data_IF_001835027965
#
_entry.id   IF_001835027965
#
_cell.length_a   1.000
_cell.length_b   1.000
_cell.length_c   1.000
_cell.angle_alpha   90.00
_cell.angle_beta   90.00
_cell.angle_gamma   90.00
#
_symmetry.space_group_name_H-M   'P 1'
#
loop_
_entity.id
_entity.type
_entity.pdbx_description
1 polymer ?
#
# COMPACT_ATOMS: atom_id res chain seq x y z
N UNK A 1 -20.21 29.58 -24.00
CA UNK A 1 -20.29 29.88 -22.55
C UNK A 1 -19.21 28.84 -22.21
N UNK A 2 -18.06 29.11 -21.62
CA UNK A 2 -17.37 28.68 -21.07
C UNK A 2 -17.05 28.91 -19.28
N UNK A 3 -18.70 27.99 -18.89
CA UNK A 3 -18.55 28.41 -17.22
C UNK A 3 -17.10 27.35 -16.69
N UNK A 4 -15.95 28.50 -16.35
CA UNK A 4 -14.98 28.51 -16.03
C UNK A 4 -15.17 27.53 -14.76
N UNK A 5 -15.28 26.47 -14.36
CA UNK A 5 -15.80 26.00 -13.12
C UNK A 5 -14.51 26.42 -11.53
N UNK A 6 -14.87 27.56 -11.19
CA UNK A 6 -13.51 27.97 -10.08
C UNK A 6 -14.08 27.17 -8.50
N UNK A 7 -13.37 26.32 -8.29
CA UNK A 7 -13.05 25.37 -7.06
C UNK A 7 -13.15 26.56 -6.11
N UNK A 8 -14.12 26.03 -5.07
CA UNK A 8 -14.27 27.17 -3.66
C UNK A 8 -12.97 27.42 -3.37
N UNK A 9 -12.69 28.34 -2.89
CA UNK A 9 -11.82 28.65 -1.72
C UNK A 9 -11.45 27.50 -0.83
N UNK A 10 -12.23 27.10 -0.10
CA UNK A 10 -12.42 26.26 0.90
C UNK A 10 -11.62 24.79 0.31
N UNK A 11 -11.56 24.36 -0.82
CA UNK A 11 -10.50 23.12 -1.34
C UNK A 11 -9.16 23.10 -1.06
N UNK A 12 -8.63 24.63 -0.93
CA UNK A 12 -7.23 24.58 -0.39
C UNK A 12 -6.95 25.03 1.20
N UNK A 13 -8.16 24.75 1.97
CA UNK A 13 -7.72 24.69 3.51
C UNK A 13 -8.22 23.77 4.26
N UNK A 14 -7.88 23.19 5.27
CA UNK A 14 -8.24 22.22 5.88
C UNK A 14 -9.21 22.08 6.39
N UNK A 15 -10.30 23.07 6.77
CA UNK A 15 -11.70 22.83 7.33
C UNK A 15 -12.24 24.24 6.41
N UNK A 16 -13.55 23.65 6.23
CA UNK A 16 -14.99 24.62 5.74
C UNK A 16 -15.54 23.73 4.63
N UNK A 17 -16.94 23.78 5.02
CA UNK A 17 -17.83 23.30 3.94
C UNK A 17 -17.83 23.86 2.34
N UNK A 18 -17.77 22.96 1.74
CA UNK A 18 -17.63 23.27 0.42
C UNK A 18 -19.16 22.38 -0.02
N UNK A 19 -19.61 22.73 -1.56
CA UNK A 19 -20.88 22.06 -2.19
C UNK A 19 -20.34 20.81 -2.43
N UNK A 20 -21.25 19.70 -2.17
CA UNK A 20 -21.26 18.72 -2.65
C UNK A 20 -20.67 18.03 -3.59
N UNK A 21 -21.56 18.88 -4.68
CA UNK A 21 -20.94 18.50 -6.27
C UNK A 21 -19.61 19.04 -6.27
N UNK A 22 -18.60 19.49 -5.69
CA UNK A 22 -17.19 20.10 -5.40
C UNK A 22 -16.70 18.76 -4.91
N UNK A 23 -17.28 18.76 -3.16
CA UNK A 23 -16.77 17.74 -2.52
C UNK A 23 -16.58 16.16 -3.12
N UNK A 24 -17.49 15.67 -3.73
CA UNK A 24 -17.88 14.23 -4.30
C UNK A 24 -16.40 13.98 -4.99
N UNK A 25 -16.70 14.71 -6.25
CA UNK A 25 -15.37 14.58 -7.08
C UNK A 25 -14.29 14.46 -6.99
N UNK A 26 -13.93 15.26 -5.78
CA UNK A 26 -12.55 15.57 -5.41
C UNK A 26 -11.85 14.76 -3.96
N UNK A 27 -13.16 13.81 -3.60
CA UNK A 27 -12.76 12.93 -2.45
C UNK A 27 -12.96 11.76 -3.25
N UNK A 28 -13.56 11.37 -4.38
CA UNK A 28 -13.36 10.05 -5.40
C UNK A 28 -12.54 10.44 -5.94
N UNK A 29 -11.38 11.35 -6.67
CA UNK A 29 -10.33 11.68 -7.27
C UNK A 29 -9.22 10.88 -6.09
N UNK A 30 -9.24 11.20 -5.04
CA UNK A 30 -8.20 10.85 -4.12
C UNK A 30 -7.97 8.84 -3.81
N UNK A 31 -9.70 8.83 -3.68
CA UNK A 31 -9.98 7.34 -3.28
C UNK A 31 -9.75 6.43 -4.38
N UNK A 32 -9.63 6.98 -5.56
CA UNK A 32 -9.87 6.15 -6.69
C UNK A 32 -8.74 6.16 -7.57
N UNK A 33 -7.71 6.86 -6.94
CA UNK A 33 -6.23 6.76 -7.03
C UNK A 33 -5.17 6.12 -6.39
N UNK A 34 -5.86 5.23 -5.21
CA UNK A 34 -5.66 4.35 -4.09
C UNK A 34 -6.17 3.19 -4.34
N UNK A 35 -7.27 2.87 -4.52
CA UNK A 35 -8.50 1.96 -4.85
C UNK A 35 -7.84 0.71 -5.40
N UNK A 36 -6.95 0.63 -5.67
CA UNK A 36 -6.63 -0.78 -6.19
C UNK A 36 -5.34 -0.67 -5.45
N UNK A 37 -4.38 0.21 -4.84
CA UNK A 37 -3.31 -0.41 -3.85
C UNK A 37 -3.88 -0.21 -2.31
N UNK A 38 -4.90 -0.17 -2.11
CA UNK A 38 -5.68 -0.73 -1.22
C UNK A 38 -6.06 -2.23 -0.92
N UNK A 39 -6.30 -2.79 -2.19
CA UNK A 39 -6.72 -4.39 -1.99
C UNK A 39 -5.45 -4.82 -2.57
N UNK A 40 -4.76 -4.78 -3.73
CA UNK A 40 -3.66 -4.96 -4.03
C UNK A 40 -2.77 -6.07 -2.96
N UNK A 41 -2.33 -5.55 -1.75
CA UNK A 41 -1.65 -6.33 -0.74
C UNK A 41 -2.30 -7.49 -0.46
N UNK A 42 -3.98 -7.39 -0.13
CA UNK A 42 -4.63 -8.21 0.13
C UNK A 42 -4.82 -9.73 -0.80
N UNK A 43 -4.98 -9.34 -1.98
CA UNK A 43 -5.17 -10.20 -2.99
C UNK A 43 -3.21 -10.97 -3.01
N UNK A 44 -2.29 -10.52 -2.81
CA UNK A 44 -0.51 -11.22 -3.00
C UNK A 44 -0.76 -11.80 -1.39
N UNK A 45 -1.28 -11.52 -0.72
CA UNK A 45 -0.96 -11.88 1.22
C UNK A 45 -2.03 -13.10 0.57
N UNK A 46 -3.45 -12.70 0.53
CA UNK A 46 -4.12 -14.24 0.22
C UNK A 46 -3.55 -15.37 -0.63
N UNK A 47 -2.73 -15.39 -1.63
CA UNK A 47 -2.38 -16.16 -2.94
C UNK A 47 -1.14 -16.51 -2.08
N UNK A 48 -0.76 -16.01 -1.40
CA UNK A 48 1.16 -16.11 -0.63
C UNK A 48 0.43 -17.33 0.47
N UNK A 49 -0.85 -17.29 1.27
CA UNK A 49 -1.12 -18.05 1.91
C UNK A 49 -2.10 -19.06 1.21
N UNK A 50 -2.51 -19.07 0.11
CA UNK A 50 -3.19 -20.32 -0.28
C UNK A 50 -4.83 -20.45 -0.04
N UNK A 51 -5.07 -19.29 0.38
CA UNK A 51 -6.53 -18.83 0.79
C UNK A 51 -7.31 -17.70 -0.10
N UNK A 52 -6.68 -18.10 -1.41
CA UNK A 52 -7.10 -17.43 -2.62
C UNK A 52 -8.41 -18.40 -3.70
N UNK A 53 -9.33 -18.19 -3.82
CA UNK A 53 -9.95 -18.74 -4.81
C UNK A 53 -10.42 -20.25 -4.37
N UNK A 54 -11.03 -20.90 -4.95
CA UNK A 54 -11.68 -22.55 -4.84
C UNK A 54 -12.68 -22.43 -3.57
N UNK A 55 -12.58 -23.54 -2.44
CA UNK A 55 -13.29 -23.14 -1.05
C UNK A 55 -13.22 -21.92 -0.01
N UNK A 56 -12.12 -20.94 -0.58
CA UNK A 56 -11.91 -20.14 0.51
C UNK A 56 -11.97 -18.40 -0.51
N UNK A 57 -12.85 -18.31 -1.48
CA UNK A 57 -13.08 -17.82 -2.48
C UNK A 57 -14.37 -16.35 -1.98
N UNK A 58 -14.99 -17.27 -0.74
CA UNK A 58 -15.88 -16.54 0.04
C UNK A 58 -15.45 -15.69 0.75
N UNK A 59 -14.08 -16.38 1.65
CA UNK A 59 -13.55 -15.42 2.41
C UNK A 59 -12.72 -14.79 1.65
N UNK A 60 -12.16 -15.06 0.77
CA UNK A 60 -11.09 -13.89 0.21
C UNK A 60 -12.10 -12.18 -0.32
N UNK A 61 -13.42 -12.85 -0.87
CA UNK A 61 -14.28 -12.43 -0.84
C UNK A 61 -15.38 -11.10 -0.04
N UNK A 62 -14.99 -11.66 1.64
CA UNK A 62 -15.26 -11.06 2.89
C UNK A 62 -13.85 -9.89 3.19
N UNK A 63 -12.87 -10.45 3.34
CA UNK A 63 -11.49 -10.09 3.34
C UNK A 63 -11.33 -8.56 3.04
N UNK A 64 -11.45 -8.75 1.04
CA UNK A 64 -11.64 -7.72 0.36
C UNK A 64 -12.53 -6.23 0.62
N UNK A 65 -13.74 -6.67 0.45
CA UNK A 65 -15.03 -6.00 1.29
C UNK A 65 -14.74 -5.32 2.66
N UNK A 66 -13.74 -6.23 3.60
CA UNK A 66 -13.33 -5.83 4.51
C UNK A 66 -12.43 -4.58 4.89
N UNK A 67 -11.45 -4.50 3.54
CA UNK A 67 -10.55 -3.77 3.43
C UNK A 67 -10.92 -2.32 3.02
N UNK A 68 -12.04 -2.72 2.15
CA UNK A 68 -12.48 -1.05 1.71
C UNK A 68 -13.67 -0.32 2.54
N UNK A 69 -13.87 -1.34 3.63
CA UNK A 69 -14.62 -0.15 4.86
C UNK A 69 -13.72 0.23 5.94
N UNK A 70 -12.91 -0.71 6.03
CA UNK A 70 -11.81 -0.29 6.93
C UNK A 70 -11.08 1.19 6.38
N UNK A 71 -10.60 1.03 5.30
CA UNK A 71 -10.00 2.13 4.99
C UNK A 71 -10.56 3.35 5.20
N UNK A 72 -11.81 3.35 4.80
CA UNK A 72 -12.67 4.79 5.14
C UNK A 72 -12.94 4.61 6.53
N UNK A 73 -13.45 3.67 7.14
CA UNK A 73 -13.35 4.19 8.50
C UNK A 73 -12.27 4.89 9.14
N UNK A 74 -10.85 4.42 9.08
CA UNK A 74 -9.65 5.19 9.80
C UNK A 74 -9.14 6.36 9.15
N UNK A 75 -9.96 6.13 7.94
CA UNK A 75 -9.42 7.67 6.84
C UNK A 75 -10.26 8.73 7.34
N UNK A 76 -11.39 8.29 8.23
CA UNK A 76 -12.34 9.27 8.61
C UNK A 76 -11.76 10.09 9.79
N UNK A 77 -11.31 8.46 10.72
CA UNK A 77 -10.84 9.10 11.89
C UNK A 77 -9.10 9.79 12.06
N UNK A 78 -8.34 9.75 10.85
CA UNK A 78 -7.33 10.22 10.74
C UNK A 78 -7.92 11.41 10.16
N UNK A 79 -8.90 12.06 9.40
CA UNK A 79 -9.36 13.48 9.26
C UNK A 79 -10.25 14.04 9.99
N UNK A 80 -10.68 13.74 10.84
CA UNK A 80 -11.67 14.30 12.45
C UNK A 80 -10.41 14.32 13.62
N UNK A 81 -9.70 13.25 13.86
CA UNK A 81 -9.63 12.57 14.91
C UNK A 81 -10.62 12.19 16.20
N UNK A 82 -10.57 10.74 16.84
CA UNK A 82 -10.89 10.86 18.50
C UNK A 82 -10.06 10.97 19.29
N UNK A 83 -10.54 11.60 19.88
CA UNK A 83 -9.50 12.28 21.10
C UNK A 83 -7.75 12.25 20.33
N UNK A 84 -6.76 11.34 20.93
CA UNK A 84 -5.30 11.79 20.49
C UNK A 84 -5.50 10.86 18.83
N UNK A 85 -6.49 10.21 18.93
CA UNK A 85 -6.10 9.27 17.64
C UNK A 85 -6.41 10.02 16.66
N UNK A 86 -5.20 10.67 15.69
CA UNK A 86 -5.70 10.91 14.09
C UNK A 86 -5.30 12.32 14.21
N UNK A 87 -4.55 12.42 12.97
CA UNK A 87 -3.65 13.83 12.57
C UNK A 87 -4.42 14.92 12.01
N UNK A 88 -5.93 14.72 12.15
CA UNK A 88 -6.44 16.19 11.20
C UNK A 88 -5.92 16.62 9.96
N UNK A 89 -5.28 15.89 9.40
CA UNK A 89 -4.26 15.73 7.78
C UNK A 89 -5.49 15.68 6.79
N UNK A 90 -4.82 15.91 5.79
CA UNK A 90 -5.82 15.44 4.80
C UNK A 90 -5.01 14.09 4.03
N UNK A 91 -5.40 13.23 4.45
CA UNK A 91 -4.00 11.88 4.28
C UNK A 91 -5.29 10.90 4.05
N UNK A 92 -5.14 9.64 3.14
CA UNK A 92 -6.20 8.82 3.17
C UNK A 92 -5.69 7.16 3.53
N UNK A 93 -6.01 6.74 4.25
CA UNK A 93 -4.99 5.29 4.76
C UNK A 93 -6.57 4.70 4.09
N UNK A 94 -5.02 3.44 4.38
CA UNK A 94 -5.88 1.65 3.58
C UNK A 94 -4.16 0.89 3.76
N UNK A 95 -4.71 -0.28 3.35
CA UNK A 95 -3.48 -1.64 3.83
C UNK A 95 -2.55 -1.24 3.01
N UNK A 96 -1.43 -1.16 3.71
CA UNK A 96 -0.08 -0.76 3.65
C UNK A 96 0.75 -2.22 2.83
N UNK A 97 1.05 -1.48 1.82
CA UNK A 97 2.10 -3.01 0.80
C UNK A 97 3.18 -2.68 1.52
N UNK A 98 3.67 -2.11 2.71
CA UNK A 98 5.08 -2.39 3.22
C UNK A 98 5.24 -3.54 3.59
N UNK A 99 4.21 -4.11 4.53
CA UNK A 99 4.01 -5.35 4.93
C UNK A 99 4.44 -6.64 3.81
N UNK A 100 4.04 -6.12 2.67
CA UNK A 100 4.32 -7.98 1.52
C UNK A 100 5.28 -8.17 1.73
N UNK A 101 6.24 -8.19 1.99
CA UNK A 101 7.37 -8.78 2.13
C UNK A 101 7.58 -9.60 3.52
N UNK A 102 7.35 -9.26 4.42
CA UNK A 102 7.38 -9.68 5.86
C UNK A 102 6.45 -10.68 6.19
N UNK A 103 4.52 -10.59 5.48
CA UNK A 103 3.76 -11.38 5.54
C UNK A 103 4.00 -12.69 4.81
N UNK A 104 4.94 -12.46 3.68
CA UNK A 104 5.34 -13.69 1.99
C UNK A 104 6.86 -14.63 2.98
N UNK A 105 7.37 -13.92 4.03
CA UNK A 105 8.52 -14.58 5.28
C UNK A 105 7.21 -15.36 6.09
N UNK A 106 6.47 -14.52 6.85
CA UNK A 106 5.50 -15.11 7.53
C UNK A 106 4.88 -16.61 6.99
N UNK A 107 4.14 -16.21 5.84
CA UNK A 107 3.50 -17.15 4.80
C UNK A 107 4.24 -18.87 4.87
N UNK A 108 5.30 -18.10 4.37
CA UNK A 108 6.17 -19.74 3.84
C UNK A 108 6.53 -20.27 5.47
N UNK A 109 7.25 -19.37 6.19
CA UNK A 109 7.07 -19.91 8.02
C UNK A 109 6.48 -21.09 8.62
N UNK A 110 5.57 -20.30 8.65
CA UNK A 110 3.96 -20.89 8.92
C UNK A 110 3.98 -22.23 8.43
N UNK A 111 3.63 -21.79 6.61
CA UNK A 111 3.19 -23.28 6.14
C UNK A 111 2.21 -22.78 5.48
N UNK A 112 1.71 -21.71 5.24
CA UNK A 112 0.87 -21.18 4.28
C UNK A 112 -0.87 -21.77 5.47
N UNK A 113 -1.89 -21.59 4.67
CA UNK A 113 -3.37 -21.49 5.04
C UNK A 113 -3.60 -20.56 5.82
N UNK A 114 -4.67 -20.85 6.61
CA UNK A 114 -5.54 -20.10 7.32
C UNK A 114 -4.87 -19.85 9.08
N UNK A 115 -4.08 -20.65 9.19
CA UNK A 115 -3.40 -20.60 10.06
C UNK A 115 -1.87 -19.95 10.30
N UNK A 116 -1.30 -19.62 8.93
CA UNK A 116 -0.53 -18.75 8.54
C UNK A 116 -1.03 -16.92 8.55
N UNK A 117 -2.33 -17.23 8.12
CA UNK A 117 -2.99 -15.91 7.69
C UNK A 117 -3.46 -15.63 9.12
N UNK A 118 -3.89 -16.11 10.28
CA UNK A 118 -4.05 -15.99 11.52
C UNK A 118 -3.29 -15.33 12.71
N UNK A 119 -1.86 -15.84 12.17
CA UNK A 119 -0.62 -15.55 12.44
C UNK A 119 -0.15 -13.86 12.01
N UNK A 120 -0.44 -13.73 11.14
CA UNK A 120 -0.33 -12.18 10.38
C UNK A 120 -1.28 -11.41 10.89
N UNK A 121 -2.17 -11.80 11.41
CA UNK A 121 -3.62 -10.77 12.29
C UNK A 121 -3.18 -10.85 13.75
N UNK A 122 -2.84 -12.08 14.32
CA UNK A 122 -2.16 -11.53 15.65
C UNK A 122 -1.11 -10.73 16.07
N UNK A 123 0.03 -10.98 14.90
CA UNK A 123 1.13 -10.08 15.12
C UNK A 123 0.78 -8.88 14.38
N UNK A 124 -0.04 -8.28 13.40
CA UNK A 124 -0.71 -7.10 13.28
C UNK A 124 -1.26 -6.60 14.54
N UNK A 125 -2.67 -7.13 14.87
CA UNK A 125 -3.19 -6.57 16.44
C UNK A 125 -1.80 -5.84 17.49
N UNK A 126 -0.88 -6.74 17.76
CA UNK A 126 -0.05 -6.91 18.50
C UNK A 126 1.03 -5.50 18.14
N UNK A 127 1.66 -5.46 16.87
CA UNK A 127 2.43 -4.38 16.37
C UNK A 127 1.64 -2.74 16.01
N UNK A 128 0.28 -3.45 15.62
CA UNK A 128 -0.89 -1.90 16.03
C UNK A 128 -0.64 -1.37 16.84
N UNK A 129 -0.83 -1.95 18.29
CA UNK A 129 -0.76 -1.17 19.48
C UNK A 129 0.32 -0.56 19.75
N UNK A 130 1.67 -1.74 19.50
CA UNK A 130 2.74 -0.93 19.67
C UNK A 130 3.18 0.05 19.19
N UNK A 131 2.57 0.19 18.02
CA UNK A 131 2.74 1.34 16.90
C UNK A 131 2.03 2.79 17.28
N UNK A 132 0.72 2.35 17.85
CA UNK A 132 -0.43 3.49 18.58
C UNK A 132 0.87 3.84 20.10
N UNK A 133 1.63 3.06 20.59
CA UNK A 133 2.04 3.41 21.92
C UNK A 133 3.83 3.83 21.13
N UNK A 134 3.94 3.82 20.20
CA UNK A 134 5.09 4.96 19.58
C UNK A 134 4.48 6.33 18.84
N UNK A 135 3.74 6.15 18.51
CA UNK A 135 2.99 7.37 18.44
C UNK A 135 2.76 8.27 19.52
N UNK A 136 2.52 7.65 20.24
CA UNK A 136 2.50 8.88 21.92
C UNK A 136 3.88 9.27 22.09
N UNK A 137 4.92 8.73 21.86
CA UNK A 137 6.04 9.24 22.15
C UNK A 137 7.07 9.36 20.74
N UNK A 138 6.30 9.93 20.36
CA UNK A 138 6.87 10.70 18.53
C UNK A 138 7.86 11.39 18.68
N UNK A 139 7.30 12.31 19.78
CA UNK A 139 8.42 14.03 19.63
C UNK A 139 9.31 13.68 19.81
N UNK A 140 9.89 12.55 20.73
CA UNK A 140 11.72 12.72 21.37
C UNK A 140 12.15 11.71 20.28
N UNK A 141 11.40 10.99 19.73
CA UNK A 141 11.87 10.03 18.38
C UNK A 141 12.06 10.65 16.99
N UNK A 142 11.47 11.91 16.60
CA UNK A 142 12.04 12.28 15.76
C UNK A 142 13.11 12.75 15.10
N UNK A 143 13.68 13.15 16.04
CA UNK A 143 15.22 13.07 15.70
C UNK A 143 15.73 12.48 15.03
N UNK A 144 15.08 10.93 14.94
CA UNK A 144 15.39 9.74 14.24
C UNK A 144 15.65 9.22 12.95
N UNK A 145 14.31 10.14 12.71
CA UNK A 145 13.96 10.28 11.23
C UNK A 145 13.83 11.45 10.64
N UNK A 146 15.18 12.11 10.37
CA UNK A 146 14.91 13.18 9.53
C UNK A 146 14.59 12.81 7.93
N UNK A 147 14.36 13.31 6.92
CA UNK A 147 13.68 13.53 5.79
C UNK A 147 14.52 12.35 4.91
N UNK A 148 16.52 12.56 5.22
CA UNK A 148 16.83 11.76 4.31
C UNK A 148 16.71 9.63 4.56
N UNK A 149 16.66 9.43 6.34
CA UNK A 149 16.02 8.16 7.02
C UNK A 149 14.55 8.00 6.47
N UNK A 150 13.85 8.90 6.45
CA UNK A 150 11.93 8.39 5.99
C UNK A 150 12.43 8.40 4.58
N UNK A 151 12.72 9.26 3.45
CA UNK A 151 12.83 8.64 2.82
C UNK A 151 14.03 7.90 1.82
N UNK A 152 14.65 7.29 2.22
CA UNK A 152 15.41 5.98 2.10
C UNK A 152 14.49 4.61 2.71
N UNK A 153 13.82 4.85 3.43
CA UNK A 153 12.92 3.58 3.96
C UNK A 153 11.52 3.54 3.03
N UNK A 154 10.87 4.76 2.99
CA UNK A 154 9.91 4.92 1.72
C UNK A 154 10.83 4.27 0.17
N UNK A 155 11.74 4.39 -0.08
CA UNK A 155 12.66 4.27 -1.72
C UNK A 155 12.64 2.72 -1.20
N UNK A 156 12.97 2.12 -0.08
CA UNK A 156 13.22 0.87 0.17
C UNK A 156 12.10 0.09 -0.21
N UNK A 157 10.76 0.36 0.55
CA UNK A 157 9.83 -0.45 0.33
C UNK A 157 8.79 -0.24 -0.97
N UNK A 158 9.42 0.52 -1.95
CA UNK A 158 8.96 0.76 -3.54
C UNK A 158 10.02 -0.49 -4.37
N UNK A 159 11.35 -0.15 -3.91
CA UNK A 159 12.30 -1.16 -4.83
C UNK A 159 11.97 -2.49 -4.16
N UNK A 160 11.57 -3.06 -3.01
CA UNK A 160 11.61 -4.09 -2.52
C UNK A 160 10.45 -4.68 -3.07
N UNK A 161 9.85 -4.18 -3.70
CA UNK A 161 7.97 -4.51 -3.94
C UNK A 161 8.22 -4.66 -5.30
N UNK A 162 8.56 -4.12 -6.54
CA UNK A 162 8.58 -4.33 -7.42
C UNK A 162 8.87 -5.59 -8.43
N UNK A 163 9.51 -6.45 -7.65
CA UNK A 163 9.81 -7.80 -7.73
C UNK A 163 8.54 -8.84 -7.77
N UNK A 164 8.02 -8.07 -6.92
CA UNK A 164 6.43 -8.58 -6.44
C UNK A 164 5.72 -8.35 -7.70
N UNK A 165 5.59 -7.27 -8.04
CA UNK A 165 5.28 -6.66 -9.37
C UNK A 165 4.66 -7.07 -10.36
N UNK A 166 6.04 -7.73 -10.62
CA UNK A 166 6.63 -8.34 -12.12
C UNK A 166 6.51 -9.89 -12.07
N UNK A 167 6.22 -10.57 -10.84
CA UNK A 167 5.74 -11.74 -10.59
C UNK A 167 4.09 -11.32 -10.98
N UNK A 168 3.47 -10.83 -10.21
CA UNK A 168 2.04 -10.21 -10.86
C UNK A 168 2.32 -10.49 -12.57
N UNK A 169 3.08 -9.47 -12.71
CA UNK A 169 3.32 -9.05 -14.58
C UNK A 169 3.01 -10.13 -15.24
N UNK A 170 4.07 -11.25 -14.79
CA UNK A 170 3.59 -12.89 -15.08
C UNK A 170 2.75 -13.65 -15.17
N UNK A 171 1.59 -12.95 -14.39
CA UNK A 171 0.14 -14.15 -14.15
C UNK A 171 0.22 -14.44 -12.78
N UNK A 172 0.91 -14.06 -12.01
CA UNK A 172 1.43 -14.62 -10.62
C UNK A 172 2.25 -16.12 -10.66
N UNK A 173 3.36 -16.62 -9.44
CA UNK A 173 4.10 -17.66 -9.48
C UNK A 173 3.23 -18.34 -9.08
N UNK A 174 2.15 -18.88 -9.09
CA UNK A 174 1.00 -19.98 -8.79
C UNK A 174 0.63 -21.29 -10.13
N UNK A 175 0.74 -19.53 -11.20
CA UNK A 175 -0.26 -19.66 -12.46
C UNK A 175 0.85 -21.04 -13.04
N UNK A 176 -0.21 -21.70 -13.77
CA UNK A 176 0.69 -22.78 -14.12
C UNK A 176 0.93 -22.29 -15.95
N UNK A 177 0.50 -21.41 -16.41
CA UNK A 177 0.70 -20.16 -17.58
C UNK A 177 1.53 -19.16 -17.29
N UNK A 178 2.49 -19.25 -16.03
CA UNK A 178 3.25 -18.13 -15.42
C UNK A 178 4.24 -17.46 -16.43
N UNK A 179 4.78 -16.40 -16.99
CA UNK A 179 5.56 -15.83 -18.05
C UNK A 179 4.81 -16.06 -19.19
N UNK A 180 3.94 -16.66 -19.52
CA UNK A 180 3.36 -16.92 -21.33
C UNK A 180 2.88 -15.26 -21.48
N UNK A 181 3.13 -15.10 -23.09
CA UNK A 181 2.85 -14.18 -23.80
C UNK A 181 1.71 -13.58 -23.75
N UNK A 182 0.81 -14.06 -23.75
CA UNK A 182 -0.63 -13.67 -22.71
C UNK A 182 -0.25 -12.53 -22.03
N UNK A 183 -0.04 -13.54 -20.62
CA UNK A 183 0.26 -12.81 -19.53
C UNK A 183 1.05 -11.49 -19.64
N UNK A 184 2.33 -11.67 -20.73
CA UNK A 184 2.99 -10.51 -20.35
C UNK A 184 2.46 -9.42 -21.44
N UNK A 185 1.96 -9.28 -22.87
CA UNK A 185 1.00 -8.65 -23.06
C UNK A 185 -0.12 -7.99 -22.80
N UNK A 186 -0.89 -8.44 -21.99
CA UNK A 186 -1.94 -7.32 -21.17
C UNK A 186 -1.19 -7.19 -19.67
N UNK A 187 -0.18 -7.05 -19.27
CA UNK A 187 0.26 -6.62 -18.35
C UNK A 187 1.07 -5.54 -18.57
N UNK A 188 1.64 -5.73 -20.27
CA UNK A 188 2.42 -4.44 -20.30
C UNK A 188 1.03 -3.69 -21.35
N UNK A 189 0.31 -4.10 -21.79
CA UNK A 189 -0.97 -3.27 -22.26
C UNK A 189 -1.71 -2.16 -20.96
N UNK A 190 -2.01 -2.85 -19.78
CA UNK A 190 -2.12 -1.93 -18.73
C UNK A 190 -1.07 -1.07 -18.28
N UNK A 191 0.18 -1.25 -18.07
CA UNK A 191 1.29 -0.46 -17.81
C UNK A 191 1.16 0.75 -19.04
N UNK A 192 1.05 0.61 -20.63
CA UNK A 192 0.86 1.42 -21.31
C UNK A 192 -0.30 2.20 -21.36
N UNK A 193 -1.54 1.60 -20.91
CA UNK A 193 -2.20 2.52 -21.19
C UNK A 193 -2.43 3.57 -19.76
N UNK A 194 -1.77 2.98 -18.41
CA UNK A 194 -1.47 3.71 -17.06
C UNK A 194 -0.31 5.22 -17.54
N UNK A 195 0.21 4.67 -18.49
CA UNK A 195 0.74 6.42 -19.25
C UNK A 195 0.30 6.66 -20.05
N UNK A 196 -0.70 6.27 -20.82
CA UNK A 196 -0.95 7.05 -21.84
C UNK A 196 -2.58 8.01 -20.89
N UNK A 197 -2.78 7.31 -19.93
CA UNK A 197 -4.29 8.24 -18.98
C UNK A 197 -2.96 9.40 -18.06
N UNK A 198 -2.07 9.08 -17.75
CA UNK A 198 -1.56 9.64 -16.79
C UNK A 198 -0.18 10.73 -17.81
N UNK A 199 -0.40 10.84 -19.01
CA UNK A 199 0.43 12.05 -19.56
C UNK A 199 -0.39 12.58 -20.93
N UNK A 200 -1.17 11.50 -21.24
CA UNK A 200 -2.01 12.30 -22.57
C UNK A 200 -3.13 13.00 -22.49
N UNK A 201 -3.51 12.74 -20.82
CA UNK A 201 -4.80 13.40 -20.24
C UNK A 201 -5.02 14.24 -19.82
N UNK A 202 -5.50 14.99 -19.08
CA UNK A 202 -5.97 15.78 -18.23
C UNK A 202 -7.19 15.75 -16.70
N UNK A 203 -6.01 16.57 -15.87
CA UNK A 203 -7.79 16.57 -14.83
C UNK A 203 -7.96 15.02 -13.98
N UNK A 204 -9.35 14.52 -13.79
CA UNK A 204 -9.70 13.40 -13.35
C UNK A 204 -9.14 12.32 -14.13
N UNK A 205 -8.77 12.12 -15.17
CA UNK A 205 -8.18 10.80 -15.76
C UNK A 205 -6.97 11.05 -15.63
N UNK A 206 -6.26 11.93 -15.58
CA UNK A 206 -4.79 11.30 -15.43
C UNK A 206 -4.90 11.00 -13.73
N UNK A 207 -5.37 11.50 -13.35
CA UNK A 207 -5.25 11.22 -11.47
C UNK A 207 -5.61 10.05 -11.31
N UNK A 208 -6.58 9.62 -11.78
CA UNK A 208 -7.21 8.00 -11.99
C UNK A 208 -6.39 6.93 -12.80
N UNK A 209 -5.60 7.30 -13.58
CA UNK A 209 -4.45 6.58 -14.84
C UNK A 209 -4.57 4.89 -14.07
N UNK A 210 -4.14 4.79 -13.03
CA UNK A 210 -4.38 3.28 -12.49
C UNK A 210 -5.25 2.70 -12.79
N UNK A 211 -6.22 3.17 -11.95
CA UNK A 211 -7.77 2.55 -12.15
C UNK A 211 -8.69 2.35 -13.67
N UNK A 212 -8.01 3.53 -14.73
CA UNK A 212 -8.81 3.08 -15.87
C UNK A 212 -7.80 2.52 -17.02
N UNK A 213 -6.41 2.34 -16.56
CA UNK A 213 -5.84 1.16 -16.77
C UNK A 213 -5.44 -0.17 -16.87
N UNK A 214 -6.33 -0.35 -15.37
CA UNK A 214 -6.85 -1.94 -15.15
C UNK A 214 -8.22 -1.80 -15.57
N UNK A 215 -8.95 -1.18 -15.39
CA UNK A 215 -10.20 -1.25 -16.44
C UNK A 215 -10.31 -1.81 -18.17
N UNK A 216 -9.02 -0.83 -18.68
CA UNK A 216 -8.63 -1.38 -19.84
C UNK A 216 -7.94 -2.41 -19.92
N UNK A 217 -7.27 -3.02 -19.22
CA UNK A 217 -6.96 -4.22 -18.63
C UNK A 217 -8.17 -5.24 -18.52
N UNK A 218 -8.93 -5.07 -17.90
CA UNK A 218 -10.18 -5.80 -17.82
C UNK A 218 -10.96 -6.27 -19.28
N UNK A 219 -11.43 -4.94 -19.87
CA UNK A 219 -11.63 -5.00 -21.20
C UNK A 219 -11.00 -5.59 -22.22
N UNK A 220 -9.21 -5.92 -22.24
CA UNK A 220 -8.48 -6.74 -22.86
C UNK A 220 -8.57 -7.80 -22.20
N UNK A 221 -8.59 -8.45 -21.52
CA UNK A 221 -8.31 -9.60 -20.93
C UNK A 221 -9.88 -10.47 -21.05
N UNK A 222 -11.59 -9.99 -21.09
CA UNK A 222 -12.27 -9.84 -22.06
C UNK A 222 -12.51 -10.46 -23.09
N UNK A 223 -11.91 -9.47 -24.05
CA UNK A 223 -11.91 -9.59 -25.19
C UNK A 223 -10.46 -10.84 -25.82
N UNK A 224 -10.04 -11.24 -24.70
CA UNK A 224 -8.82 -12.39 -25.17
C UNK A 224 -9.90 -13.55 -25.06
N UNK A 225 -10.53 -13.75 -24.10
CA UNK A 225 -11.70 -14.60 -23.64
C UNK A 225 -12.04 -14.77 -24.98
N UNK A 226 -12.99 -14.62 -26.20
CA UNK A 226 -13.47 -14.79 -27.00
C UNK A 226 -12.49 -14.96 -28.45
N UNK A 227 -11.59 -14.45 -28.54
CA UNK A 227 -10.62 -14.79 -29.14
C UNK A 227 -9.04 -15.97 -29.18
N UNK A 228 -8.49 -15.75 -27.71
CA UNK A 228 -7.91 -17.22 -27.42
C UNK A 228 -8.26 -18.27 -26.82
N UNK A 229 -7.74 -19.29 -26.66
CA UNK A 229 -7.82 -20.62 -26.36
C UNK A 229 -7.95 -20.33 -24.75
N UNK A 230 -8.86 -20.10 -23.96
CA UNK A 230 -8.74 -20.42 -22.03
C UNK A 230 -8.33 -21.14 -21.40
N UNK A 231 -8.32 -22.09 -21.86
CA UNK A 231 -7.59 -23.47 -21.26
C UNK A 231 -6.07 -23.80 -22.24
N UNK A 232 -5.28 -24.37 -21.39
CA UNK A 232 -4.03 -24.81 -21.20
C UNK A 232 -3.04 -26.31 -21.29
N UNK A 233 -2.63 -27.11 -21.36
CA UNK A 233 -2.24 -28.57 -20.68
C UNK A 233 -0.59 -28.44 -20.51
N UNK A 234 -0.42 -28.77 -18.96
CA UNK A 234 0.84 -28.79 -19.06
C UNK A 234 1.28 -30.09 -19.89
N UNK A 235 3.03 -30.19 -19.24
CA UNK A 235 3.63 -31.10 -20.07
C UNK A 235 3.34 -32.83 -19.50
N UNK A 236 3.17 -32.64 -18.16
CA UNK A 236 1.80 -33.93 -17.70
C UNK A 236 0.64 -34.47 -18.31
N UNK A 237 -0.20 -33.62 -19.50
CA UNK A 237 -1.15 -33.66 -19.71
C UNK A 237 -2.45 -33.33 -19.59
N UNK A 238 -2.34 -32.63 -18.03
CA UNK A 238 -3.78 -31.99 -17.08
C UNK A 238 -3.59 -30.87 -18.03
N UNK A 239 -5.08 -30.62 -17.93
CA UNK A 239 -5.65 -29.24 -18.42
C UNK A 239 -6.29 -28.44 -17.31
N UNK A 240 -5.99 -27.06 -17.57
CA UNK A 240 -5.73 -25.89 -16.81
C UNK A 240 -6.22 -25.15 -17.50
N UNK A 241 -7.10 -23.84 -16.62
CA UNK A 241 -7.22 -22.22 -16.76
C UNK A 241 -6.44 -21.81 -16.71
N UNK A 242 -6.22 -20.70 -17.90
CA UNK A 242 -5.50 -19.59 -17.95
C UNK A 242 -5.41 -18.40 -17.36
N UNK A 243 -4.51 -18.18 -16.31
CA UNK A 243 -4.36 -16.75 -15.42
C UNK A 243 -5.43 -15.67 -15.66
N UNK A 244 -5.30 -15.36 -17.05
CA UNK A 244 -5.86 -14.29 -17.04
C UNK A 244 -7.43 -14.01 -18.11
N UNK A 245 -7.85 -15.53 -17.49
CA UNK A 245 -9.90 -15.62 -17.96
C UNK A 245 -10.29 -15.46 -16.32
N UNK A 246 -11.21 -14.29 -16.82
CA UNK A 246 -12.22 -13.83 -16.39
C UNK A 246 -13.12 -14.85 -15.61
N UNK A 247 -13.49 -15.12 -14.31
CA UNK A 247 -14.00 -15.94 -13.65
C UNK A 247 -15.57 -15.12 -13.49
N UNK A 248 -16.63 -14.36 -14.29
CA UNK A 248 -17.82 -13.84 -14.44
C UNK A 248 -18.84 -14.24 -13.70
N UNK A 249 -18.70 -15.75 -13.09
CA UNK A 249 -19.87 -16.37 -12.33
C UNK A 249 -19.84 -16.09 -11.06
N UNK A 250 -18.30 -15.70 -10.46
CA UNK A 250 -18.60 -15.36 -8.93
C UNK A 250 -19.06 -13.75 -8.70
N UNK A 251 -19.03 -12.88 -9.89
CA UNK A 251 -19.60 -12.02 -9.52
C UNK A 251 -21.00 -11.97 -9.20
N UNK A 252 -21.42 -12.74 -10.40
CA UNK A 252 -23.21 -13.02 -10.54
C UNK A 252 -23.62 -13.27 -9.28
N UNK A 253 -23.19 -14.57 -8.81
CA UNK A 253 -22.97 -14.96 -7.54
C UNK A 253 -23.19 -14.13 -6.20
N UNK A 254 -22.45 -13.13 -6.43
CA UNK A 254 -22.53 -12.07 -5.14
C UNK A 254 -23.47 -11.23 -4.75
N UNK A 255 -23.89 -10.82 -3.69
CA UNK A 255 -24.87 -10.09 -3.14
C UNK A 255 -24.32 -8.92 -3.50
N UNK A 256 -25.48 -8.01 -3.62
CA UNK A 256 -25.45 -6.35 -3.65
C UNK A 256 -25.83 -6.02 -2.36
N UNK A 257 -25.74 -6.82 -1.14
CA UNK A 257 -25.41 -5.85 0.01
C UNK A 257 -25.04 -7.10 0.94
N UNK A 258 -24.02 -7.18 1.94
CA UNK A 258 -23.57 -7.84 2.80
C UNK A 258 -22.77 -6.58 3.80
N UNK A 259 -23.25 -7.17 5.17
CA UNK A 259 -22.50 -6.57 6.59
C UNK A 259 -21.21 -7.27 6.47
N UNK A 260 -20.18 -6.38 6.67
CA UNK A 260 -18.73 -6.88 6.88
C UNK A 260 -18.62 -7.73 8.31
N UNK A 261 -17.89 -9.21 8.14
CA UNK A 261 -17.63 -10.16 8.95
C UNK A 261 -16.55 -9.43 9.84
N UNK A 262 -16.71 -9.70 11.22
CA UNK A 262 -15.41 -9.39 12.32
C UNK A 262 -14.89 -10.82 12.40
N UNK A 263 -13.62 -10.83 12.94
CA UNK A 263 -12.93 -11.98 12.71
C UNK A 263 -13.58 -13.26 11.80
N UNK A 264 -13.10 -13.18 10.65
CA UNK A 264 -13.53 -14.05 9.51
C UNK A 264 -11.91 -14.71 9.73
N UNK A 265 -10.59 -14.55 10.16
CA UNK A 265 -9.83 -15.34 10.77
C UNK A 265 -9.64 -15.58 11.99
N UNK A 266 -9.39 -16.49 12.16
CA UNK A 266 -9.26 -16.04 14.37
C UNK A 266 -7.63 -15.54 13.93
N UNK A 267 -7.48 -14.55 14.73
CA UNK A 267 -5.92 -14.09 15.31
C UNK A 267 -5.44 -15.44 16.01
N UNK A 268 -4.02 -15.44 15.53
CA UNK A 268 -2.96 -16.58 16.22
C UNK A 268 -1.97 -16.10 16.91
N UNK A 269 -1.56 -16.47 18.46
CA UNK A 269 -0.06 -15.19 18.58
C UNK A 269 1.11 -15.99 18.71
N UNK A 270 2.07 -15.96 17.62
CA UNK A 270 3.01 -16.76 17.25
C UNK A 270 3.84 -15.61 17.47
N UNK A 271 4.86 -16.17 18.05
CA UNK A 271 6.74 -14.90 18.11
C UNK A 271 7.12 -14.94 17.01
N UNK A 272 7.34 -16.36 15.77
CA UNK A 272 7.58 -16.36 14.82
C UNK A 272 6.63 -15.00 13.64
N UNK A 273 6.05 -14.54 13.59
CA UNK A 273 5.38 -13.87 13.41
C UNK A 273 5.09 -12.56 13.89
N UNK A 274 5.08 -12.34 14.96
CA UNK A 274 4.87 -11.22 15.89
C UNK A 274 6.52 -9.81 15.77
N UNK A 275 7.45 -11.04 15.82
CA UNK A 275 8.87 -10.58 16.25
C UNK A 275 9.18 -9.44 14.46
N UNK A 276 9.35 -10.22 13.70
CA UNK A 276 9.84 -9.58 11.97
C UNK A 276 8.67 -8.39 12.01
N UNK A 277 7.18 -8.49 12.27
CA UNK A 277 6.06 -7.69 12.30
C UNK A 277 6.32 -6.48 12.69
N UNK A 278 6.70 -6.56 14.79
CA UNK A 278 6.85 -5.33 14.74
C UNK A 278 7.88 -4.64 14.27
N UNK A 279 8.84 -4.84 13.81
CA UNK A 279 10.25 -4.02 13.23
C UNK A 279 9.54 -3.60 12.17
N UNK A 280 8.74 -3.77 11.33
CA UNK A 280 8.33 -3.51 10.42
C UNK A 280 6.71 -2.28 10.63
N UNK A 281 6.41 -2.55 12.09
CA UNK A 281 5.82 -1.40 12.19
C UNK A 281 6.47 0.03 13.16
N UNK A 282 7.69 -0.25 13.08
CA UNK A 282 8.91 1.04 13.10
C UNK A 282 8.86 1.63 12.11
N UNK A 283 9.12 0.50 10.86
CA UNK A 283 9.00 1.16 9.75
C UNK A 283 8.29 2.11 9.08
N UNK A 284 7.01 1.32 9.12
CA UNK A 284 5.56 1.97 8.92
C UNK A 284 5.30 3.32 9.56
N UNK A 285 5.70 3.56 11.19
CA UNK A 285 5.86 4.53 11.50
C UNK A 285 6.29 6.05 11.39
N UNK A 286 7.92 5.43 10.42
CA UNK A 286 8.71 6.54 9.83
C UNK A 286 7.70 7.09 8.70
N UNK A 287 7.33 6.10 7.74
CA UNK A 287 6.74 6.14 6.57
C UNK A 287 5.53 7.07 6.58
N UNK A 288 4.49 6.98 7.66
CA UNK A 288 3.58 7.48 8.04
C UNK A 288 3.92 9.25 8.74
N UNK A 289 5.13 9.56 9.49
CA UNK A 289 5.91 10.07 9.72
C UNK A 289 5.80 11.48 8.43
N UNK A 290 6.67 10.72 7.12
CA UNK A 290 6.72 11.13 6.47
C UNK A 290 6.12 11.84 5.29
N UNK A 291 5.29 11.17 5.01
CA UNK A 291 3.75 11.54 4.15
C UNK A 291 2.81 12.87 4.81
N UNK A 292 3.02 12.67 6.44
CA UNK A 292 2.45 13.38 6.69
C UNK A 292 3.00 14.54 6.38
N UNK A 293 4.11 14.79 6.88
CA UNK A 293 5.28 16.06 6.15
C UNK A 293 4.84 16.44 5.00
N UNK A 294 4.70 15.16 3.58
CA UNK A 294 5.21 15.58 2.47
C UNK A 294 3.55 16.46 2.09
N UNK A 295 2.19 15.81 2.99
CA UNK A 295 1.50 16.64 2.80
C UNK A 295 0.88 18.07 2.85
N UNK A 296 1.41 18.00 4.58
CA UNK A 296 1.45 19.40 5.27
C UNK A 296 1.98 20.45 4.01
N UNK A 297 3.17 20.24 3.80
CA UNK A 297 4.25 21.32 3.55
C UNK A 297 3.33 21.34 1.65
N UNK A 298 3.12 20.17 1.26
CA UNK A 298 3.40 20.02 -0.47
C UNK A 298 1.54 20.64 -0.78
N UNK A 299 0.95 20.43 0.55
CA UNK A 299 -0.72 21.61 0.23
C UNK A 299 -0.93 22.46 0.74
N UNK A 300 0.02 22.43 2.24
CA UNK A 300 -0.18 24.00 2.88
C UNK A 300 1.37 25.02 2.97
N UNK A 301 1.74 24.39 2.48
CA UNK A 301 3.43 25.19 2.49
C UNK A 301 4.16 25.01 3.89
N UNK A 302 3.46 24.21 4.98
CA UNK A 302 3.63 23.86 6.23
C UNK A 302 4.45 22.80 6.94
N UNK A 303 5.61 23.11 7.87
CA UNK A 303 5.28 21.79 8.36
C UNK A 303 4.68 21.29 9.21
N UNK A 304 4.29 20.03 9.59
CA UNK A 304 3.72 19.52 10.22
C UNK A 304 4.04 19.35 11.61
N UNK A 305 2.79 20.12 12.75
CA UNK A 305 3.23 19.71 14.05
C UNK A 305 3.02 18.86 14.29
N UNK A 306 3.59 18.52 15.84
CA UNK A 306 4.22 17.19 16.94
C UNK A 306 2.42 16.46 16.94
N UNK A 307 1.71 17.53 17.29
CA UNK A 307 0.40 16.80 17.26
C UNK A 307 -0.21 16.46 15.99
N UNK A 308 -0.13 16.72 15.24
CA UNK A 308 -0.57 16.04 13.49
C UNK A 308 0.05 14.78 13.16
N UNK A 309 1.94 14.59 13.25
CA UNK A 309 2.13 13.43 13.44
C UNK A 309 2.23 12.62 14.64
N UNK A 310 1.67 12.79 15.44
CA UNK A 310 1.74 11.72 16.58
C UNK A 310 0.35 11.67 16.67
N UNK A 311 -0.68 12.37 16.89
CA UNK A 311 -1.95 11.64 16.14
C UNK A 311 -1.86 10.76 14.70
N UNK A 312 -1.20 11.17 13.71
CA UNK A 312 -1.66 9.97 12.96
C UNK A 312 -0.75 9.28 13.24
N UNK A 313 0.37 8.76 13.71
CA UNK A 313 1.07 7.47 13.94
C UNK A 313 0.24 6.51 14.78
N UNK A 314 -0.58 7.09 15.44
CA UNK A 314 -1.46 6.58 16.63
C UNK A 314 -2.69 6.42 15.76
N UNK A 315 -3.07 7.11 14.84
CA UNK A 315 -4.33 6.57 14.07
C UNK A 315 -4.14 5.23 12.79
N UNK A 316 -2.29 5.42 12.62
CA UNK A 316 -2.03 4.55 11.97
C UNK A 316 -2.00 3.07 12.71
N UNK A 317 -1.45 2.84 13.75
CA UNK A 317 -1.19 1.90 14.82
C UNK A 317 -3.10 1.40 15.04
N UNK A 318 -3.16 2.41 15.83
CA UNK A 318 -4.91 1.69 16.08
C UNK A 318 -5.71 1.18 15.04
N UNK A 319 -5.53 2.03 14.04
CA UNK A 319 -6.26 1.21 12.17
C UNK A 319 -5.56 0.07 12.06
N UNK A 320 -4.84 0.00 12.23
CA UNK A 320 -3.74 -1.75 11.94
C UNK A 320 -4.16 -2.68 12.78
N UNK A 321 -4.53 -2.12 13.84
CA UNK A 321 -5.19 -3.30 15.27
C UNK A 321 -6.82 -3.84 14.81
N UNK A 322 -6.98 -2.27 14.83
CA UNK A 322 -8.66 -2.65 14.03
C UNK A 322 -8.91 -3.06 12.56
N UNK A 323 -7.87 -3.17 11.66
CA UNK A 323 -8.01 -3.95 10.33
C UNK A 323 -7.82 -5.23 10.29
N UNK A 324 -7.12 -5.95 11.63
CA UNK A 324 -6.88 -7.51 11.81
C UNK A 324 -7.75 -7.86 12.18
N UNK A 325 -8.64 -7.10 13.46
CA UNK A 325 -10.23 -7.36 13.70
C UNK A 325 -10.74 -7.78 12.58
N UNK A 326 -10.96 -7.43 12.18
CA UNK A 326 -11.42 -7.54 10.42
C UNK A 326 -11.05 -8.46 9.54
N UNK A 327 -9.84 -8.91 9.83
CA UNK A 327 -9.09 -9.89 8.89
C UNK A 327 -8.45 -9.01 7.99
N UNK A 328 -8.03 -7.52 7.98
CA UNK A 328 -7.66 -6.83 6.74
C UNK A 328 -6.06 -6.79 7.18
N UNK A 329 -5.26 -7.02 6.34
CA UNK A 329 -4.13 -5.90 6.86
C UNK A 329 -3.64 -4.90 7.49
N UNK A 330 -2.43 -4.63 8.05
CA UNK A 330 -2.46 -3.37 8.23
C UNK A 330 -2.83 -2.08 7.39
N UNK A 331 -3.17 -1.41 8.26
CA UNK A 331 -3.48 -0.19 7.55
C UNK A 331 -2.46 1.09 7.65
N UNK A 332 -2.10 1.77 6.94
CA UNK A 332 -1.18 2.81 7.09
C UNK A 332 -1.41 4.50 6.00
N UNK A 333 -0.84 5.43 5.69
CA UNK A 333 -0.92 6.19 5.10
C UNK A 333 -0.70 5.99 3.86
N UNK A 334 -1.38 6.86 2.71
CA UNK A 334 -0.65 6.42 1.34
C UNK A 334 0.03 7.19 0.11
N UNK A 335 1.12 7.34 0.16
CA UNK A 335 2.18 8.17 -0.50
C UNK A 335 2.01 8.45 -1.12
N UNK A 336 1.01 7.65 -2.32
CA UNK A 336 0.47 8.48 -3.71
C UNK A 336 -0.33 9.66 -3.67
N UNK A 337 -0.91 9.62 -2.15
CA UNK A 337 -1.94 10.79 -2.01
C UNK A 337 -0.98 11.91 -1.91
N UNK A 338 -0.05 11.82 -1.06
CA UNK A 338 1.37 12.99 -0.84
C UNK A 338 1.67 13.79 -2.06
N UNK A 339 1.52 12.72 -3.27
CA UNK A 339 1.81 13.69 -4.55
C UNK A 339 0.75 14.22 -4.96
N UNK A 340 -0.68 13.25 -5.53
CA UNK A 340 -1.63 14.26 -5.72
C UNK A 340 -2.31 15.64 -4.79
N UNK A 341 -2.03 15.79 -3.37
CA UNK A 341 -1.95 16.50 -2.89
C UNK A 341 -1.24 17.65 -3.34
N UNK A 342 0.35 17.36 -3.59
CA UNK A 342 1.33 18.68 -3.79
C UNK A 342 0.95 19.00 -5.07
N UNK A 343 0.40 17.85 -6.05
CA UNK A 343 -0.09 18.58 -7.61
C UNK A 343 -1.28 19.37 -7.37
N UNK A 344 -2.00 18.71 -6.12
CA UNK A 344 -3.72 19.84 -6.73
C UNK A 344 -3.83 21.13 -5.60
N UNK A 345 -2.75 20.75 -4.62
CA UNK A 345 -3.33 21.83 -3.71
C UNK A 345 -4.73 21.56 -2.69
N UNK A 346 -5.15 20.47 -3.13
CA UNK A 346 -6.74 20.20 -2.68
C UNK A 346 -5.97 19.25 -1.17
N UNK A 347 -6.63 20.21 0.14
CA UNK A 347 -6.71 19.92 1.43
C UNK A 347 -7.77 19.83 2.18
N UNK A 348 -8.42 20.32 1.81
CA UNK A 348 -9.84 20.34 2.62
C UNK A 348 -10.45 18.51 2.84
N UNK A 349 -10.63 18.15 4.27
CA UNK A 349 -10.62 17.41 4.92
C UNK A 349 -12.27 16.49 4.69
N UNK A 350 -13.31 18.01 4.43
CA UNK A 350 -14.48 17.29 4.13
C UNK A 350 -14.59 16.54 2.75
N UNK A 351 -14.16 17.05 1.88
CA UNK A 351 -13.89 16.72 0.63
C UNK A 351 -13.54 15.44 0.22
N UNK A 352 -12.36 15.20 1.19
CA UNK A 352 -11.69 13.82 1.56
C UNK A 352 -12.24 13.19 2.34
N UNK A 353 -13.02 13.79 3.16
CA UNK A 353 -14.61 12.59 4.05
C UNK A 353 -15.40 11.78 3.23
N UNK A 354 -15.86 12.57 1.52
CA UNK A 354 -16.76 12.12 0.82
C UNK A 354 -16.15 10.96 0.30
N UNK A 355 -14.68 10.88 0.02
CA UNK A 355 -14.28 9.56 -0.41
C UNK A 355 -14.35 8.60 0.43
N UNK A 356 -13.42 8.90 1.51
CA UNK A 356 -14.02 7.93 2.49
C UNK A 356 -15.24 7.20 2.73
N UNK A 357 -16.20 7.96 2.82
CA UNK A 357 -17.59 7.18 2.98
C UNK A 357 -17.96 6.36 2.02
N UNK A 358 -17.37 6.80 0.11
CA UNK A 358 -17.87 5.95 -0.76
C UNK A 358 -16.67 4.89 -0.46
N UNK A 359 -15.65 4.71 0.55
CA UNK A 359 -15.03 3.33 0.70
C UNK A 359 -15.87 2.51 1.58
N UNK A 360 -16.09 3.28 2.33
CA UNK A 360 -17.37 2.34 3.18
C UNK A 360 -18.40 1.79 2.98
N UNK A 361 -18.93 3.04 1.57
CA UNK A 361 -20.30 1.80 0.71
C UNK A 361 -19.98 1.11 0.26
N UNK A 362 -18.95 1.03 -0.55
CA UNK A 362 -17.94 0.23 -1.44
C UNK A 362 -18.04 -1.36 -0.74
N UNK A 363 -17.50 -1.17 1.17
CA UNK A 363 -17.44 -2.33 1.57
C UNK A 363 -18.57 -3.03 2.09
N UNK A 364 -19.41 -2.11 1.59
CA UNK A 364 -20.39 -3.01 1.89
C UNK A 364 -21.52 -3.36 0.85
N UNK A 365 -20.72 -3.88 -0.41
CA UNK A 365 -21.58 -4.03 -1.74
C UNK A 365 -20.69 -5.14 -2.18
N UNK A 366 -20.60 -6.60 -1.86
CA UNK A 366 -20.04 -7.44 -2.16
C UNK A 366 -19.43 -7.63 -3.29
N UNK A 367 -20.34 -7.40 -4.67
CA UNK A 367 -20.38 -7.39 -5.88
C UNK A 367 -19.06 -6.63 -6.57
N UNK A 368 -18.59 -5.85 -5.93
CA UNK A 368 -17.49 -4.86 -6.03
C UNK A 368 -15.84 -5.50 -5.39
N UNK A 369 -16.31 -6.37 -4.44
CA UNK A 369 -15.32 -6.74 -3.75
C UNK A 369 -15.26 -8.12 -5.34
N UNK A 370 -15.83 -8.82 -5.18
CA UNK A 370 -16.01 -9.71 -6.57
C UNK A 370 -15.33 -9.62 -7.93
N UNK A 371 -15.77 -8.06 -8.28
CA UNK A 371 -15.15 -7.99 -9.42
C UNK A 371 -13.45 -7.81 -9.60
N UNK A 372 -13.31 -7.17 -7.92
CA UNK A 372 -11.80 -6.91 -7.71
C UNK A 372 -10.96 -8.19 -7.25
N UNK A 373 -11.82 -9.59 -7.16
CA UNK A 373 -11.57 -10.56 -6.15
C UNK A 373 -11.03 -11.30 -7.94
N UNK A 374 -11.81 -11.50 -9.25
CA UNK A 374 -11.57 -11.70 -10.54
C UNK A 374 -10.69 -11.09 -11.27
N UNK A 375 -9.80 -10.28 -11.13
CA UNK A 375 -8.79 -10.03 -11.81
C UNK A 375 -7.67 -10.16 -11.87
N UNK A 376 -7.49 -10.49 -13.32
CA UNK A 376 -6.28 -11.22 -13.83
C UNK A 376 -5.10 -10.85 -12.97
N UNK A 377 -3.94 -11.87 -12.79
CA UNK A 377 -2.68 -11.11 -11.90
C UNK A 377 -1.77 -10.61 -13.15
N UNK A 378 -1.94 -10.65 -14.28
CA UNK A 378 -1.19 -10.05 -15.27
C UNK A 378 -1.73 -8.60 -14.91
N UNK A 379 -2.92 -8.08 -15.15
CA UNK A 379 -3.61 -6.52 -15.69
C UNK A 379 -3.43 -6.05 -13.88
N UNK A 380 -3.30 -7.24 -12.70
CA UNK A 380 -2.81 -6.49 -11.34
C UNK A 380 -1.22 -6.12 -11.50
N UNK A 381 -0.23 -6.97 -11.91
CA UNK A 381 1.22 -6.88 -12.48
C UNK A 381 1.75 -5.60 -12.62
N UNK A 382 0.89 -5.27 -14.55
CA UNK A 382 0.74 -4.22 -14.62
C UNK A 382 0.71 -3.00 -14.04
N UNK A 383 0.33 -2.62 -13.30
CA UNK A 383 -0.47 -1.93 -12.36
C UNK A 383 -0.18 -1.69 -11.14
N UNK A 384 0.59 -3.07 -10.58
CA UNK A 384 1.23 -3.65 -9.31
C UNK A 384 2.65 -2.41 -9.93
N UNK A 385 3.73 -2.85 -10.60
CA UNK A 385 4.82 -2.22 -11.03
C UNK A 385 5.01 -0.44 -11.27
N UNK A 386 3.69 -0.24 -12.02
CA UNK A 386 3.48 1.15 -11.45
C UNK A 386 3.53 2.45 -10.03
N UNK A 387 2.75 1.18 -9.56
CA UNK A 387 2.30 1.77 -8.00
C UNK A 387 3.73 1.47 -7.50
N UNK A 388 4.31 0.29 -7.42
CA UNK A 388 5.73 0.65 -6.35
C UNK A 388 7.17 1.26 -7.02
N UNK A 389 6.52 1.61 -8.25
CA UNK A 389 7.78 2.56 -9.07
C UNK A 389 7.73 3.85 -8.44
N UNK A 390 5.83 4.62 -8.56
CA UNK A 390 5.34 5.82 -7.66
C UNK A 390 6.38 5.76 -5.94
N UNK A 391 6.25 4.85 -5.57
CA UNK A 391 6.52 4.64 -3.80
C UNK A 391 8.35 5.22 -3.64
N UNK A 392 8.97 4.22 -4.97
CA UNK A 392 10.22 4.74 -4.91
C UNK A 392 10.33 6.02 -5.08
N UNK A 393 9.61 6.59 -6.58
CA UNK A 393 9.94 8.01 -6.45
C UNK A 393 9.35 9.18 -5.06
N UNK A 394 8.19 9.07 -4.63
CA UNK A 394 8.17 8.97 -3.22
C UNK A 394 9.44 9.30 -2.21
N UNK A 395 10.30 8.02 -2.11
CA UNK A 395 11.65 7.89 -1.27
C UNK A 395 12.23 9.13 -1.60
N UNK A 396 12.28 9.04 -3.25
CA UNK A 396 13.85 10.03 -3.43
C UNK A 396 13.27 11.28 -3.16
N UNK A 397 11.99 11.88 -3.58
CA UNK A 397 11.39 13.13 -3.43
C UNK A 397 11.88 13.52 -1.95
N UNK A 398 11.63 12.32 -1.11
CA UNK A 398 12.04 12.92 0.83
C UNK A 398 13.19 12.75 1.04
N UNK A 399 14.17 12.16 0.37
CA UNK A 399 15.50 12.07 0.16
C UNK A 399 16.44 13.84 -0.07
N UNK A 400 15.66 14.29 -1.19
CA UNK A 400 16.00 15.03 -2.05
C UNK A 400 15.69 16.50 -1.44
N UNK A 401 14.83 16.67 -0.36
CA UNK A 401 14.44 18.02 0.83
C UNK A 401 15.28 18.14 1.58
N UNK A 402 16.67 17.50 1.55
CA UNK A 402 17.74 17.43 2.51
C UNK A 402 18.88 17.92 1.73
N UNK A 403 20.01 18.31 1.89
CA UNK A 403 21.10 18.63 1.26
C UNK A 403 22.11 17.44 0.86
N UNK A 404 22.25 16.77 -0.11
CA UNK A 404 23.11 15.76 -0.47
C UNK A 404 24.38 15.78 -0.05
N UNK A 405 24.73 15.74 1.38
CA UNK A 405 25.95 15.55 1.64
C UNK A 405 26.35 14.38 1.79
N UNK A 406 28.23 14.38 2.09
CA UNK A 406 28.34 13.32 2.25
C UNK A 406 28.05 12.72 3.33
N UNK A 407 27.80 12.76 4.71
CA UNK A 407 27.15 12.25 5.16
C UNK A 407 25.66 11.60 5.00
N UNK A 408 25.04 12.03 4.27
CA UNK A 408 23.32 11.83 3.75
C UNK A 408 23.76 10.91 2.60
N UNK A 409 24.13 11.34 1.92
CA UNK A 409 25.04 10.10 0.30
C UNK A 409 25.31 8.58 1.39
N UNK A 410 26.42 8.93 2.33
CA UNK A 410 26.71 7.26 2.91
C UNK A 410 25.17 6.61 3.71
N UNK A 411 24.76 7.36 4.66
CA UNK A 411 23.01 6.94 4.82
C UNK A 411 22.44 5.97 3.71
N UNK A 412 22.29 7.31 2.73
CA UNK A 412 21.43 6.72 1.82
C UNK A 412 21.99 5.21 0.91
N UNK A 413 23.48 5.34 0.67
CA UNK A 413 24.06 4.42 -0.68
C UNK A 413 24.79 2.75 0.54
N UNK A 414 24.18 2.87 1.82
CA UNK A 414 24.65 1.59 2.41
C UNK A 414 23.22 1.00 2.55
N UNK A 415 21.97 1.56 3.24
CA UNK A 415 21.24 1.76 2.99
C UNK A 415 20.55 0.62 1.84
N UNK A 416 20.63 1.65 0.63
CA UNK A 416 20.33 1.37 -0.64
C UNK A 416 20.84 -0.34 -1.17
N UNK A 417 22.50 -0.10 -0.68
CA UNK A 417 23.20 -1.57 -0.86
C UNK A 417 22.66 -2.86 -0.29
N UNK A 418 22.01 -2.39 0.87
CA UNK A 418 21.82 -4.12 1.97
C UNK A 418 20.69 -4.25 1.37
N UNK A 419 19.61 -2.94 1.13
CA UNK A 419 18.05 -3.93 0.45
C UNK A 419 18.62 -4.41 -0.68
N UNK A 420 19.30 -3.96 -1.90
CA UNK A 420 19.21 -4.59 -3.07
C UNK A 420 19.93 -5.97 -2.89
N UNK A 421 20.91 -5.89 -2.19
CA UNK A 421 21.59 -6.90 -1.95
C UNK A 421 20.87 -8.51 -1.55
N UNK A 422 20.01 -7.94 -0.64
CA UNK A 422 18.76 -8.58 0.63
C UNK A 422 18.09 -9.58 -0.50
N UNK A 423 17.79 -8.68 -0.84
CA UNK A 423 16.39 -9.08 -1.87
C UNK A 423 17.19 -9.72 -3.42
N UNK A 424 18.46 -9.99 -3.62
CA UNK A 424 19.03 -9.95 -4.76
C UNK A 424 19.36 -12.00 -3.96
N UNK A 425 19.99 -11.99 -2.81
CA UNK A 425 20.87 -12.79 -2.22
C UNK A 425 20.07 -12.71 -0.97
N UNK A 426 19.11 -13.34 -1.08
CA UNK A 426 18.06 -13.23 0.59
C UNK A 426 18.85 -15.17 1.34
N UNK A 427 19.76 -16.06 0.30
CA UNK A 427 20.47 -17.42 0.81
C UNK A 427 21.61 -16.89 1.82
N UNK A 428 22.11 -15.44 1.86
CA UNK A 428 23.27 -15.30 2.48
C UNK A 428 22.66 -15.05 4.02
N UNK A 429 21.47 -15.48 4.63
CA UNK A 429 21.38 -15.54 6.06
C UNK A 429 20.46 -16.88 6.16
N UNK A 430 21.22 -18.19 5.29
CA UNK A 430 20.72 -19.47 5.77
C UNK A 430 21.49 -20.13 6.56
N UNK A 431 22.93 -19.85 7.05
CA UNK A 431 23.06 -20.35 7.94
C UNK A 431 23.55 -18.99 9.47
N UNK A 432 22.71 -18.29 9.16
CA UNK A 432 22.24 -17.41 10.19
C UNK A 432 21.47 -17.99 11.59
N UNK A 433 21.75 -17.73 12.96
CA UNK A 433 20.64 -18.16 13.77
C UNK A 433 19.31 -17.68 13.39
N UNK A 434 18.24 -18.76 13.88
CA UNK A 434 16.66 -18.64 13.65
C UNK A 434 16.04 -17.18 13.46
N UNK A 435 16.65 -16.89 14.39
CA UNK A 435 16.07 -14.93 15.34
C UNK A 435 16.65 -14.05 14.07
N UNK A 436 17.91 -14.53 13.30
CA UNK A 436 18.36 -13.06 12.32
C UNK A 436 17.58 -13.29 10.94
N UNK A 437 17.55 -15.04 10.84
CA UNK A 437 16.41 -15.30 9.55
C UNK A 437 15.25 -14.37 9.24
N UNK A 438 14.54 -14.72 10.78
CA UNK A 438 13.27 -14.33 10.69
C UNK A 438 13.28 -12.89 10.56
N UNK A 439 14.45 -12.11 11.19
CA UNK A 439 13.86 -10.35 11.48
C UNK A 439 14.25 -9.62 9.88
N UNK A 440 15.43 -10.40 9.24
CA UNK A 440 16.69 -9.80 7.90
C UNK A 440 15.90 -10.99 7.26
N UNK A 441 15.53 -12.05 6.52
CA UNK A 441 14.99 -12.94 5.60
C UNK A 441 14.15 -12.66 4.54
N UNK A 442 13.46 -12.20 5.59
CA UNK A 442 11.63 -11.99 4.78
C UNK A 442 11.43 -10.61 3.83
N UNK A 443 12.44 -9.58 4.07
CA UNK A 443 12.65 -8.44 2.89
C UNK A 443 13.87 -7.43 3.51
N UNK A 444 14.57 -7.15 2.39
CA UNK A 444 15.70 -6.28 2.30
C UNK A 444 14.54 -4.64 3.14
N UNK A 445 13.74 -4.55 3.30
CA UNK A 445 13.33 -2.97 3.63
C UNK A 445 13.86 -3.45 5.90
N UNK A 446 13.59 -4.37 6.07
CA UNK A 446 14.46 -4.02 7.62
C UNK A 446 15.11 -3.72 7.93
N UNK A 447 16.28 -4.61 7.60
CA UNK A 447 17.77 -4.58 7.37
C UNK A 447 18.05 -3.22 6.70
N UNK A 448 17.61 -2.45 5.80
CA UNK A 448 17.83 -1.09 4.95
C UNK A 448 17.63 0.28 6.49
N UNK A 449 16.29 -0.29 6.60
CA UNK A 449 15.45 0.58 7.69
C UNK A 449 16.81 1.07 8.96
N UNK A 450 17.14 -0.29 9.30
CA UNK A 450 17.51 -0.31 10.53
C UNK A 450 19.28 0.06 10.41
N UNK A 451 19.72 -0.16 9.34
CA UNK A 451 21.16 0.66 8.80
C UNK A 451 20.66 2.26 8.76
N UNK A 452 19.88 2.78 8.15
CA UNK A 452 19.68 4.13 7.86
C UNK A 452 19.74 4.70 9.26
N UNK A 453 18.65 4.14 10.12
CA UNK A 453 18.78 4.79 11.76
C UNK A 453 20.07 5.01 12.33
N UNK A 454 20.20 3.81 12.03
CA UNK A 454 21.70 3.28 12.74
C UNK A 454 23.20 4.22 12.29
N UNK A 455 23.17 4.24 11.02
CA UNK A 455 24.16 4.95 10.44
C UNK A 455 23.85 6.57 10.56
N UNK A 456 22.58 7.18 11.27
CA UNK A 456 22.06 8.50 11.31
C UNK A 456 22.51 8.89 12.70
N UNK A 457 22.41 8.05 13.81
CA UNK A 457 22.74 7.86 14.96
C UNK A 457 24.36 8.26 15.06
N UNK A 458 25.08 7.01 14.45
CA UNK A 458 26.67 7.27 14.67
C UNK A 458 27.26 8.02 13.80
N UNK A 459 26.76 8.50 12.50
CA UNK A 459 27.28 9.69 11.63
C UNK A 459 27.53 10.84 12.34
N UNK A 460 28.65 11.64 12.63
CA UNK A 460 28.53 12.95 13.08
C UNK A 460 27.61 13.84 12.50
N UNK A 461 27.22 14.79 12.82
CA UNK A 461 26.64 15.84 12.41
C UNK A 461 27.23 16.61 11.69
N UNK A 462 27.07 17.10 10.53
CA UNK A 462 27.79 18.13 9.34
C UNK A 462 27.47 19.55 10.66
N UNK A 463 28.53 20.66 10.29
CA UNK A 463 28.76 21.29 10.69
C UNK A 463 28.12 22.73 9.73
N UNK A 464 26.79 23.45 9.79
CA UNK A 464 26.35 24.34 8.91
C UNK A 464 27.20 24.74 7.71
N UNK A 465 28.36 25.06 8.09
CA UNK A 465 29.55 25.85 6.80
C UNK A 465 29.54 24.41 5.82
N UNK A 466 29.49 23.87 5.96
CA UNK A 466 29.88 22.28 4.69
C UNK A 466 28.37 21.98 4.02
N UNK A 467 27.48 22.84 4.27
CA UNK A 467 26.12 22.48 4.25
C UNK A 467 25.86 23.71 2.58
N UNK A 468 26.53 24.31 2.76
CA UNK A 468 26.63 25.41 1.35
C UNK A 468 28.20 25.18 0.40
N UNK A 469 28.68 24.22 0.64
CA UNK A 469 29.38 24.00 -0.67
C UNK A 469 29.17 22.71 -1.79
#
# INVERSE_FOLDING_TARGET
MKTSYRLSEAAFRLDGKMPLKQAIPLGLQHVLAIFVGNLTPLLIITGACGIAGGEFADLQLQLLQNAMLVAGIVTLVQLFAIGPVGGKVPIIMGTSSGFIGVFNSVAATMGGGVLAYGAIMGASIIGGLFETVLGFFLKPLRKFFPSVVTGTVVMSIGLSLISVGINSFGGGNTAKDFGSMENLLLALFVLVMILVFKHATKGFASFSAILLGIICGYVAAFIMGFVLPTTGVTADGVEYTKAWVLNWQKVADASWFAIPTLMPVKPVFDLRAILPVLIMFVVTAVETVGDISGVMEGGLGREATDTELSGGVMCDGLGSSFAALFGVLPNTSFSQNVGLVSMTKIVNRFALSTGAIFLILCGLCPKLGAIVSIMPQSVLGGAAVMMFSSIVISGIQLITKEPLTARNLSIFSFALGVVYGMCANASILNQAPQAVQLIFGGSGIVPAALVAIVLNILLPKEKKEDAAA
#
